data_IF_506704731345
#
_entry.id   IF_506704731345
#
_cell.length_a   1.000
_cell.length_b   1.000
_cell.length_c   1.000
_cell.angle_alpha   90.00
_cell.angle_beta   90.00
_cell.angle_gamma   90.00
#
_symmetry.space_group_name_H-M   'P 1'
#
loop_
_entity.id
_entity.type
_entity.pdbx_description
1 polymer ?
#
# COMPACT_ATOMS: atom_id res chain seq x y z
N UNK A 1 -18.24 -2.93 -18.20
CA UNK A 1 -18.54 -3.96 -17.10
C UNK A 1 -19.93 -3.20 -16.24
N UNK A 2 -20.52 -3.97 -15.32
CA UNK A 2 -21.60 -4.00 -14.48
C UNK A 2 -21.09 -3.66 -12.94
N UNK A 3 -20.37 -2.60 -12.29
CA UNK A 3 -19.79 -2.62 -10.88
C UNK A 3 -20.91 -3.22 -10.21
N UNK A 4 -22.12 -2.93 -10.11
CA UNK A 4 -23.31 -3.83 -9.09
C UNK A 4 -23.63 -5.04 -9.36
N UNK A 5 -23.32 -5.47 -10.88
CA UNK A 5 -23.45 -7.34 -10.77
C UNK A 5 -22.40 -8.14 -9.73
N UNK A 6 -21.45 -7.27 -10.69
CA UNK A 6 -19.85 -8.15 -9.34
C UNK A 6 -19.77 -7.67 -8.28
N UNK A 7 -20.45 -6.30 -7.96
CA UNK A 7 -20.09 -6.45 -6.06
C UNK A 7 -21.67 -7.46 -5.51
N UNK A 8 -22.72 -7.80 -6.24
CA UNK A 8 -23.58 -8.60 -5.72
C UNK A 8 -23.11 -9.67 -5.95
N UNK A 9 -22.11 -10.27 -6.76
CA UNK A 9 -21.29 -12.31 -6.26
C UNK A 9 -20.41 -11.94 -5.41
N UNK A 10 -19.70 -10.42 -4.96
CA UNK A 10 -18.85 -10.63 -4.52
C UNK A 10 -19.43 -10.81 -2.62
N UNK A 11 -20.27 -10.55 -2.73
CA UNK A 11 -21.18 -10.43 -1.36
C UNK A 11 -21.32 -12.00 -1.25
N UNK A 12 -20.94 -12.82 -1.78
CA UNK A 12 -20.93 -14.23 -1.48
C UNK A 12 -19.18 -14.99 -1.90
N UNK A 13 -18.69 -15.88 -0.74
CA UNK A 13 -17.33 -16.33 -0.68
C UNK A 13 -17.38 -17.82 -1.58
N UNK A 14 -18.46 -18.25 -2.38
CA UNK A 14 -18.80 -19.23 -2.86
C UNK A 14 -19.67 -18.65 -4.43
N UNK A 15 -18.47 -19.10 -5.66
CA UNK A 15 -19.35 -19.02 -7.14
C UNK A 15 -19.26 -20.55 -7.61
N UNK A 16 -20.48 -20.87 -8.45
CA UNK A 16 -20.85 -21.63 -9.17
C UNK A 16 -20.79 -21.27 -10.48
N UNK A 17 -20.04 -19.97 -10.64
CA UNK A 17 -20.14 -19.93 -12.61
C UNK A 17 -18.98 -20.58 -13.20
N UNK A 18 -17.75 -20.73 -12.41
CA UNK A 18 -16.93 -21.46 -12.94
C UNK A 18 -16.77 -23.05 -12.61
N UNK A 19 -16.13 -24.03 -12.88
CA UNK A 19 -16.00 -25.28 -12.88
C UNK A 19 -17.65 -25.82 -12.05
N UNK A 20 -17.00 -27.35 -10.93
CA UNK A 20 -18.44 -27.31 -10.25
C UNK A 20 -18.94 -26.66 -9.01
N UNK A 21 -18.36 -25.38 -8.85
CA UNK A 21 -18.21 -24.32 -7.63
C UNK A 21 -16.73 -24.35 -7.08
N UNK A 22 -16.89 -23.50 -6.95
CA UNK A 22 -15.51 -23.03 -6.16
C UNK A 22 -15.80 -21.93 -4.57
N UNK A 23 -14.60 -21.61 -4.26
CA UNK A 23 -14.23 -20.56 -3.39
C UNK A 23 -13.94 -19.29 -3.87
N UNK A 24 -14.54 -18.16 -4.07
CA UNK A 24 -14.83 -17.38 -5.02
C UNK A 24 -13.17 -16.04 -4.27
N UNK A 25 -11.94 -16.17 -4.93
CA UNK A 25 -10.54 -15.74 -4.60
C UNK A 25 -10.88 -14.03 -4.63
N UNK A 26 -10.61 -13.54 -3.59
CA UNK A 26 -10.40 -11.80 -3.12
C UNK A 26 -11.69 -11.01 -3.81
N UNK A 27 -12.77 -11.74 -4.96
CA UNK A 27 -13.71 -10.63 -4.83
C UNK A 27 -14.31 -10.04 -3.87
N UNK A 28 -14.87 -10.43 -2.79
CA UNK A 28 -14.91 -9.47 -1.46
C UNK A 28 -13.75 -8.40 -1.28
N UNK A 29 -12.63 -8.43 -1.52
CA UNK A 29 -11.68 -7.32 -0.90
C UNK A 29 -12.07 -5.98 -2.14
N UNK A 30 -13.16 -5.97 -3.02
CA UNK A 30 -13.42 -4.87 -3.92
C UNK A 30 -14.92 -4.24 -3.20
N UNK A 31 -15.51 -5.29 -2.21
CA UNK A 31 -16.95 -4.02 -2.26
C UNK A 31 -16.46 -3.05 -1.06
N UNK A 32 -15.78 -3.01 -0.44
CA UNK A 32 -15.21 -1.38 -0.05
C UNK A 32 -13.52 -1.43 0.07
N UNK A 33 -13.02 0.37 -0.45
CA UNK A 33 -14.32 1.15 -0.74
C UNK A 33 -13.87 1.17 -2.47
N UNK A 34 -13.58 0.24 -3.17
CA UNK A 34 -13.59 0.54 -4.91
C UNK A 34 -14.93 0.32 -5.10
N UNK A 35 -15.57 -0.73 -4.71
CA UNK A 35 -16.95 -1.10 -5.28
C UNK A 35 -17.95 0.33 -5.10
N UNK A 36 -18.01 0.93 -4.12
CA UNK A 36 -19.35 1.74 -4.03
C UNK A 36 -18.88 3.13 -4.92
N UNK A 37 -17.54 3.48 -5.39
CA UNK A 37 -17.02 4.30 -5.91
C UNK A 37 -17.11 3.95 -7.30
N UNK A 38 -16.97 2.59 -7.84
CA UNK A 38 -17.12 2.28 -9.30
C UNK A 38 -18.77 2.38 -9.50
N UNK A 39 -19.77 1.89 -8.44
CA UNK A 39 -21.21 1.77 -8.70
C UNK A 39 -21.60 2.96 -9.16
N UNK A 40 -21.10 4.27 -7.77
CA UNK A 40 -21.41 5.43 -8.17
C UNK A 40 -21.41 6.26 -9.37
N UNK A 41 -19.67 6.15 -9.86
CA UNK A 41 -19.36 6.55 -10.88
C UNK A 41 -19.80 5.48 -12.02
N UNK A 42 -20.84 4.76 -12.37
CA UNK A 42 -21.27 3.91 -13.49
C UNK A 42 -22.02 4.59 -14.69
N UNK A 43 -22.60 5.61 -14.15
CA UNK A 43 -22.86 6.56 -15.35
C UNK A 43 -22.02 7.21 -16.38
N UNK A 44 -20.76 7.64 -15.83
CA UNK A 44 -19.51 7.71 -16.87
C UNK A 44 -18.99 6.87 -17.67
N UNK A 45 -18.58 7.44 -18.48
CA UNK A 45 -17.58 6.39 -19.33
C UNK A 45 -16.24 5.88 -18.47
N UNK A 46 -16.14 4.25 -18.88
CA UNK A 46 -15.42 3.15 -18.05
C UNK A 46 -13.92 4.03 -17.76
N UNK A 47 -13.31 4.67 -18.75
CA UNK A 47 -12.09 5.69 -18.70
C UNK A 47 -12.24 6.69 -18.09
N UNK A 48 -13.07 7.30 -17.62
CA UNK A 48 -13.61 8.20 -17.09
C UNK A 48 -13.92 7.77 -15.71
N UNK A 49 -14.57 6.81 -15.40
CA UNK A 49 -14.50 6.51 -13.62
C UNK A 49 -13.56 6.01 -13.48
N UNK A 50 -11.98 5.18 -14.19
CA UNK A 50 -10.81 5.01 -13.70
C UNK A 50 -9.86 6.37 -13.45
N UNK A 51 -9.85 7.12 -14.62
CA UNK A 51 -8.84 8.26 -14.04
C UNK A 51 -9.70 8.96 -13.16
N UNK A 52 -10.62 9.22 -12.33
CA UNK A 52 -11.30 9.79 -11.19
C UNK A 52 -10.78 8.95 -10.45
N UNK A 53 -10.62 7.49 -10.12
CA UNK A 53 -10.56 6.88 -9.38
C UNK A 53 -8.99 6.92 -8.54
N UNK A 54 -8.14 6.73 -10.10
CA UNK A 54 -6.36 7.67 -9.58
C UNK A 54 -6.22 8.26 -9.28
N UNK A 55 -6.93 9.53 -10.17
CA UNK A 55 -6.74 11.05 -9.35
C UNK A 55 -7.38 10.73 -7.74
N UNK A 56 -8.18 10.41 -7.12
CA UNK A 56 -8.62 10.14 -5.64
C UNK A 56 -7.40 9.52 -4.50
N UNK A 57 -7.08 8.33 -5.43
CA UNK A 57 -6.00 7.77 -4.76
C UNK A 57 -4.74 8.54 -4.48
N UNK A 58 -4.55 9.66 -5.94
CA UNK A 58 -3.29 10.04 -5.69
C UNK A 58 -3.28 11.70 -5.02
N UNK A 59 -4.67 12.41 -5.09
CA UNK A 59 -5.18 13.44 -3.96
C UNK A 59 -5.10 12.83 -2.49
N UNK A 60 -5.06 11.69 -2.22
CA UNK A 60 -5.35 11.19 -0.80
C UNK A 60 -4.23 11.49 -0.24
N UNK A 61 -2.78 10.28 -1.27
CA UNK A 61 -2.02 10.63 -0.97
C UNK A 61 -1.00 12.07 -0.66
N UNK A 62 -1.23 12.65 -1.55
CA UNK A 62 -0.86 13.89 -2.00
C UNK A 62 -0.89 14.86 -0.47
N UNK A 63 -2.46 14.95 -0.10
CA UNK A 63 -3.23 15.76 1.07
C UNK A 63 -2.62 15.08 2.29
N UNK A 64 -2.46 13.86 2.37
CA UNK A 64 -2.24 13.14 3.42
C UNK A 64 -0.39 13.69 3.75
N UNK A 65 0.27 13.50 2.81
CA UNK A 65 1.98 13.36 3.16
C UNK A 65 1.49 14.81 3.41
N UNK A 66 1.06 15.92 2.74
CA UNK A 66 1.28 17.41 2.85
C UNK A 66 1.15 17.50 4.22
N UNK A 67 -0.48 17.10 4.82
CA UNK A 67 -0.34 17.37 6.67
C UNK A 67 0.77 16.49 7.32
N UNK A 68 0.71 15.61 6.63
CA UNK A 68 2.13 14.63 7.27
C UNK A 68 3.55 15.79 7.84
N UNK A 69 3.77 15.97 6.73
CA UNK A 69 5.11 16.91 6.50
C UNK A 69 4.71 18.66 7.41
N UNK A 70 4.18 18.72 7.19
CA UNK A 70 4.05 19.62 8.03
C UNK A 70 3.85 19.71 9.31
N UNK A 71 3.37 19.05 9.76
CA UNK A 71 3.59 18.24 11.48
C UNK A 71 5.05 17.79 11.45
N UNK A 72 5.41 17.26 10.85
CA UNK A 72 6.98 16.82 10.82
C UNK A 72 7.73 18.11 10.77
N UNK A 73 7.78 19.53 10.57
CA UNK A 73 8.06 20.53 10.63
C UNK A 73 8.54 21.08 8.91
N UNK A 74 7.62 20.29 8.11
CA UNK A 74 8.37 20.95 6.62
C UNK A 74 7.69 22.36 6.41
N UNK A 75 8.38 23.40 5.84
CA UNK A 75 7.34 24.52 5.72
C UNK A 75 7.98 25.23 4.01
N UNK A 76 6.98 26.00 3.93
CA UNK A 76 7.16 26.69 2.35
C UNK A 76 6.96 25.62 1.36
N UNK A 77 7.57 26.04 0.25
CA UNK A 77 7.29 25.03 -1.05
C UNK A 77 7.33 23.53 -0.64
N UNK A 78 8.61 23.76 0.49
CA UNK A 78 9.18 21.56 0.23
C UNK A 78 8.14 21.04 1.01
N UNK A 79 7.28 21.09 1.47
CA UNK A 79 6.06 20.34 2.06
C UNK A 79 5.78 19.64 0.18
N UNK A 80 5.21 20.66 -0.59
CA UNK A 80 4.48 20.46 -1.48
C UNK A 80 5.27 19.53 -2.11
N UNK A 81 6.86 20.28 -2.64
CA UNK A 81 7.54 18.98 -2.96
C UNK A 81 7.81 17.86 -2.66
N UNK A 82 8.17 17.62 -1.23
CA UNK A 82 7.48 16.49 -0.79
C UNK A 82 6.18 15.38 -0.79
N UNK A 83 5.37 16.28 -0.83
CA UNK A 83 4.00 15.68 -0.72
C UNK A 83 3.92 15.44 -2.40
N UNK A 84 4.42 15.78 -3.68
CA UNK A 84 4.33 15.44 -4.76
C UNK A 84 4.81 14.40 -5.05
N UNK A 85 6.06 14.42 -4.43
CA UNK A 85 7.29 13.17 -4.52
C UNK A 85 6.75 11.81 -3.91
N UNK A 86 6.33 12.35 -2.88
CA UNK A 86 5.43 11.34 -2.22
C UNK A 86 4.26 10.19 -3.36
N UNK A 87 3.00 11.09 -3.70
CA UNK A 87 1.72 10.31 -4.51
C UNK A 87 2.80 10.41 -5.75
N UNK A 88 3.57 10.72 -6.57
CA UNK A 88 4.04 10.24 -7.59
C UNK A 88 5.54 9.95 -7.92
N UNK A 89 5.82 9.01 -6.21
CA UNK A 89 7.18 8.28 -6.72
C UNK A 89 6.73 7.39 -7.43
N UNK A 90 8.27 6.45 -8.11
CA UNK A 90 8.60 5.57 -9.01
C UNK A 90 7.18 4.09 -9.09
N UNK A 91 7.52 4.02 -7.53
CA UNK A 91 6.33 2.74 -6.95
C UNK A 91 4.92 3.33 -7.31
N UNK A 92 4.76 4.20 -7.12
CA UNK A 92 3.14 4.66 -7.25
C UNK A 92 2.91 4.27 -8.54
N UNK A 93 3.72 5.11 -9.72
CA UNK A 93 3.25 5.60 -10.71
C UNK A 93 3.51 3.86 -11.57
N UNK A 94 4.46 2.99 -11.09
CA UNK A 94 4.40 1.40 -11.66
C UNK A 94 3.54 0.67 -11.35
N UNK A 95 2.98 0.81 -9.94
CA UNK A 95 2.07 -0.10 -9.27
C UNK A 95 0.28 0.79 -10.02
N UNK A 96 -0.10 1.78 -9.56
CA UNK A 96 -1.33 2.66 -10.09
C UNK A 96 -1.92 1.79 -10.82
N UNK A 97 -1.32 2.34 -12.08
CA UNK A 97 -2.18 1.66 -13.61
C UNK A 97 -2.15 0.17 -13.19
N UNK A 98 -1.87 -0.54 -12.59
CA UNK A 98 -1.58 -2.25 -12.84
C UNK A 98 -2.24 -2.37 -11.88
N UNK A 99 -2.08 -2.26 -10.33
CA UNK A 99 -3.10 -3.04 -9.12
C UNK A 99 -2.86 -1.50 -8.65
N UNK A 100 -3.96 -0.86 -8.83
CA UNK A 100 -4.65 0.68 -7.82
C UNK A 100 -4.78 0.02 -6.40
N UNK A 101 -5.50 -1.29 -6.18
CA UNK A 101 -5.53 -1.75 -4.69
C UNK A 101 -4.42 -2.06 -3.72
N UNK A 102 -3.09 -2.24 -4.74
CA UNK A 102 -2.01 -1.88 -3.80
C UNK A 102 -1.39 -0.66 -3.16
N UNK A 103 -2.01 0.36 -4.30
CA UNK A 103 -1.08 1.76 -4.30
C UNK A 103 -1.81 2.42 -3.14
N UNK A 104 -3.62 1.90 -3.13
CA UNK A 104 -4.70 2.66 -2.02
C UNK A 104 -4.12 3.00 -0.65
N UNK A 105 -3.52 1.23 -0.12
CA UNK A 105 -3.11 1.48 1.34
C UNK A 105 -1.79 2.65 1.29
N UNK A 106 -0.78 2.33 0.29
CA UNK A 106 -0.18 3.15 0.94
C UNK A 106 0.01 4.83 1.09
N UNK A 107 -0.99 5.54 -0.33
CA UNK A 107 -1.30 6.56 0.17
C UNK A 107 -2.71 6.89 0.89
N UNK A 108 -3.01 5.89 2.03
CA UNK A 108 -3.70 6.33 3.49
C UNK A 108 -2.95 6.33 4.70
N UNK A 109 -1.21 5.28 4.44
CA UNK A 109 -0.60 5.13 5.48
C UNK A 109 -0.40 6.87 6.17
N UNK A 110 0.12 7.79 5.59
CA UNK A 110 0.30 9.58 6.22
C UNK A 110 -0.87 9.54 7.00
N UNK A 111 -2.19 9.13 6.55
CA UNK A 111 -3.43 9.49 7.44
C UNK A 111 -3.53 8.79 8.91
N UNK A 112 -2.74 7.45 8.92
CA UNK A 112 -2.67 6.47 9.47
C UNK A 112 -1.56 7.05 11.08
N UNK A 113 -0.71 7.59 9.83
CA UNK A 113 0.64 7.92 11.03
C UNK A 113 0.29 9.53 11.93
N UNK A 114 -0.33 10.01 10.66
CA UNK A 114 -0.82 11.57 11.59
C UNK A 114 -0.72 11.51 12.95
N UNK A 115 -2.16 11.45 13.44
CA UNK A 115 -2.65 11.32 14.97
C UNK A 115 -1.88 10.86 15.40
N UNK A 116 -0.83 9.91 15.33
CA UNK A 116 0.35 9.87 16.52
C UNK A 116 1.34 10.47 16.68
N UNK A 117 1.46 11.89 16.00
CA UNK A 117 2.60 12.35 15.73
C UNK A 117 2.16 13.96 16.67
N UNK A 118 0.93 13.64 17.94
CA UNK A 118 0.50 14.56 18.79
C UNK A 118 1.10 14.41 19.81
N UNK A 119 1.45 15.44 20.67
CA UNK A 119 2.15 15.24 21.69
C UNK A 119 1.57 14.52 22.80
N UNK A 120 0.24 14.89 23.49
CA UNK A 120 -0.49 13.28 24.14
C UNK A 120 -1.07 13.03 23.15
N UNK A 121 -0.97 11.65 23.24
CA UNK A 121 -1.60 10.65 23.10
C UNK A 121 -3.07 10.02 23.86
N UNK A 122 -3.84 9.87 22.84
CA UNK A 122 -5.33 9.48 23.64
C UNK A 122 -6.23 8.44 22.66
N UNK A 123 -6.87 7.62 22.88
CA UNK A 123 -8.01 7.16 22.34
C UNK A 123 -8.66 7.68 20.85
N UNK A 124 -8.65 9.07 21.39
CA UNK A 124 -9.30 9.62 20.06
C UNK A 124 -8.67 9.51 19.24
N UNK A 125 -7.09 9.67 19.13
CA UNK A 125 -6.11 9.35 18.16
C UNK A 125 -5.80 8.32 17.80
N UNK A 126 -5.96 7.49 18.45
CA UNK A 126 -6.11 5.85 18.01
C UNK A 126 -7.61 5.63 17.07
N UNK A 127 -8.66 6.05 17.59
CA UNK A 127 -9.30 6.00 16.62
C UNK A 127 -9.48 6.96 15.27
N UNK A 128 -9.09 7.88 15.53
CA UNK A 128 -8.90 9.19 14.21
C UNK A 128 -7.50 8.34 13.00
N UNK A 129 -6.86 6.58 14.00
CA UNK A 129 -5.88 6.27 13.31
C UNK A 129 -6.73 5.15 12.11
N UNK A 130 -7.48 4.50 13.06
CA UNK A 130 -8.14 3.28 12.53
C UNK A 130 -9.13 3.63 11.16
N UNK A 131 -9.72 5.08 11.24
CA UNK A 131 -10.61 5.30 10.09
C UNK A 131 -9.60 4.98 8.57
N UNK A 132 -8.77 5.83 8.25
CA UNK A 132 -7.92 5.17 6.95
C UNK A 132 -7.51 3.47 7.29
N UNK A 133 -7.66 2.98 7.80
CA UNK A 133 -7.38 1.39 8.08
C UNK A 133 -8.75 0.75 7.52
N UNK A 134 -9.97 1.21 8.10
CA UNK A 134 -11.35 1.32 7.72
C UNK A 134 -11.28 1.17 6.29
N UNK A 135 -11.13 2.88 6.01
CA UNK A 135 -10.58 2.79 4.43
C UNK A 135 -9.72 1.89 3.59
N UNK A 136 -8.94 1.38 3.64
CA UNK A 136 -7.72 0.52 2.65
C UNK A 136 -8.60 -0.43 2.30
N UNK A 137 -9.52 -0.99 2.19
CA UNK A 137 -10.05 -2.62 2.00
C UNK A 137 -9.90 -3.74 2.01
N UNK A 138 -9.48 -4.90 0.88
CA UNK A 138 -9.12 -6.04 1.34
C UNK A 138 -8.79 -6.67 0.70
N UNK A 139 -8.52 -5.68 -0.56
CA UNK A 139 -7.88 -6.94 -1.88
C UNK A 139 -6.09 -6.98 -2.11
N UNK A 140 -5.67 -6.39 -0.93
CA UNK A 140 -4.07 -6.73 -0.19
C UNK A 140 -3.61 -6.37 0.78
N UNK A 141 -4.33 -7.72 1.56
CA UNK A 141 -3.43 -7.74 3.29
C UNK A 141 -2.24 -7.19 3.49
N UNK A 142 -1.54 -7.41 2.57
CA UNK A 142 -0.16 -6.88 3.17
C UNK A 142 0.11 -5.85 2.48
N UNK A 143 -0.04 -5.29 1.74
CA UNK A 143 -0.32 -4.04 1.74
C UNK A 143 -0.84 -2.91 2.47
N UNK A 144 -2.07 -3.34 3.10
CA UNK A 144 -2.25 -2.78 4.41
C UNK A 144 -1.50 -3.28 5.46
N UNK A 145 -1.16 -4.37 5.96
CA UNK A 145 -0.70 -4.13 7.11
C UNK A 145 1.28 -3.62 6.78
N UNK A 146 1.71 -3.20 5.96
CA UNK A 146 2.64 -2.53 5.37
C UNK A 146 1.79 -1.09 5.50
N UNK A 147 1.37 -0.68 5.16
CA UNK A 147 0.63 0.89 5.74
C UNK A 147 0.47 0.95 6.98
N UNK A 148 0.46 -0.09 7.59
CA UNK A 148 0.33 0.23 9.26
C UNK A 148 1.57 0.33 9.96
N UNK A 149 2.10 -0.48 9.31
CA UNK A 149 4.20 -0.59 9.80
C UNK A 149 4.43 0.59 10.51
N UNK A 150 4.73 1.90 9.94
CA UNK A 150 5.24 3.02 10.72
C UNK A 150 4.70 3.44 11.47
N UNK A 151 3.46 3.34 11.30
CA UNK A 151 2.06 3.90 12.42
C UNK A 151 2.74 2.61 14.20
N UNK A 152 2.96 1.89 13.86
CA UNK A 152 3.26 0.91 15.11
C UNK A 152 4.43 1.10 15.60
N UNK A 153 5.61 1.48 14.63
CA UNK A 153 6.81 1.77 14.94
C UNK A 153 7.13 2.93 16.04
N UNK A 154 5.94 3.93 15.72
CA UNK A 154 6.09 5.42 16.07
C UNK A 154 5.62 4.72 17.71
N UNK A 155 4.31 4.03 17.65
CA UNK A 155 3.86 3.93 19.29
C UNK A 155 4.75 3.09 19.93
N UNK A 156 5.41 1.64 19.20
CA UNK A 156 6.41 1.31 20.00
C UNK A 156 7.58 2.18 20.36
N UNK A 157 7.88 3.25 19.76
CA UNK A 157 9.39 3.82 20.31
C UNK A 157 8.62 4.97 21.25
N UNK A 158 7.58 5.78 21.24
CA UNK A 158 6.93 6.24 22.30
C UNK A 158 6.24 5.57 23.12
N UNK A 159 6.55 4.52 23.60
CA UNK A 159 5.72 3.51 24.50
C UNK A 159 5.06 3.76 24.42
N UNK A 160 3.96 4.04 23.54
CA UNK A 160 2.29 4.24 24.05
C UNK A 160 1.57 2.97 23.65
N UNK A 161 1.56 2.23 25.24
CA UNK A 161 0.86 0.67 25.04
C UNK A 161 -0.77 1.09 25.13
N UNK A 162 -1.10 1.72 25.50
CA UNK A 162 -2.39 1.73 25.42
C UNK A 162 -3.21 2.14 24.45
N UNK A 163 -2.83 3.47 24.37
CA UNK A 163 -2.99 3.98 22.68
C UNK A 163 -2.92 3.05 21.39
N UNK A 164 -1.99 2.58 21.63
CA UNK A 164 -1.38 1.24 20.81
C UNK A 164 -2.06 0.30 20.40
N UNK A 165 -3.02 -0.09 22.04
CA UNK A 165 -3.79 -1.02 21.82
C UNK A 165 -5.30 -0.90 21.81
N UNK A 166 -5.08 0.27 21.90
CA UNK A 166 -6.61 0.61 21.41
C UNK A 166 -7.00 0.38 19.83
N UNK A 167 -5.63 1.15 19.19
CA UNK A 167 -5.61 1.09 17.44
C UNK A 167 -5.87 -0.39 16.98
N UNK A 168 -4.62 -1.40 17.80
CA UNK A 168 -4.50 -2.30 17.15
C UNK A 168 -6.04 -3.20 17.30
N UNK A 169 -7.05 -3.05 18.28
CA UNK A 169 -8.31 -3.58 18.49
C UNK A 169 -9.35 -2.66 17.68
N UNK A 170 -9.16 -1.37 17.12
CA UNK A 170 -9.96 -0.47 16.15
C UNK A 170 -9.40 -1.59 14.70
N UNK A 171 -7.98 -1.64 14.45
CA UNK A 171 -7.58 -2.05 13.83
C UNK A 171 -8.32 -3.39 13.40
N UNK A 172 -8.31 -3.96 13.98
CA UNK A 172 -8.89 -5.55 14.18
C UNK A 172 -10.78 -5.72 13.93
N UNK A 173 -11.12 -4.75 14.70
CA UNK A 173 -12.41 -5.02 14.67
C UNK A 173 -13.34 -4.29 13.02
N UNK A 174 -12.13 -3.18 11.97
CA UNK A 174 -12.75 -2.72 11.56
C UNK A 174 -12.45 -3.70 9.72
N UNK A 175 -11.56 -4.65 10.26
CA UNK A 175 -10.85 -5.45 9.33
C UNK A 175 -11.45 -6.71 9.32
N UNK A 176 -12.36 -7.46 10.62
CA UNK A 176 -13.00 -8.69 10.32
C UNK A 176 -13.77 -9.13 9.76
N UNK A 177 -14.60 -8.00 8.44
CA UNK A 177 -15.00 -8.60 7.82
C UNK A 177 -14.60 -8.88 6.45
N UNK A 178 -13.09 -8.71 6.10
CA UNK A 178 -12.55 -9.38 5.48
C UNK A 178 -11.40 -10.61 5.77
N UNK A 179 -11.08 -10.53 7.22
CA UNK A 179 -10.02 -11.21 7.56
C UNK A 179 -11.12 -12.57 8.07
N UNK A 180 -12.27 -12.55 8.53
CA UNK A 180 -12.86 -14.22 8.03
C UNK A 180 -12.33 -14.84 7.09
N UNK A 181 -13.27 -14.30 5.92
CA UNK A 181 -13.10 -14.97 4.62
C UNK A 181 -12.00 -15.10 3.91
N UNK A 182 -10.54 -14.47 4.39
CA UNK A 182 -9.48 -14.91 4.09
C UNK A 182 -8.86 -15.80 4.87
N UNK A 183 -8.85 -15.67 6.18
CA UNK A 183 -8.76 -17.26 6.99
C UNK A 183 -9.48 -18.43 6.42
N UNK A 184 -10.51 -18.27 5.98
CA UNK A 184 -11.36 -19.87 5.13
C UNK A 184 -10.77 -19.83 3.85
N UNK A 185 -10.44 -18.83 3.16
CA UNK A 185 -9.37 -18.85 1.76
C UNK A 185 -8.12 -19.33 2.10
N UNK A 186 -8.11 -19.41 2.85
CA UNK A 186 -6.87 -19.59 3.06
C UNK A 186 -6.59 -21.55 3.56
N UNK A 187 -7.47 -21.69 4.18
CA UNK A 187 -7.88 -23.39 4.94
C UNK A 187 -8.11 -23.94 3.54
N UNK A 188 -8.66 -23.50 2.56
CA UNK A 188 -10.04 -24.32 1.88
C UNK A 188 -9.38 -24.06 -0.05
N UNK A 189 -8.74 -22.88 -0.39
CA UNK A 189 -8.13 -22.94 -1.43
C UNK A 189 -7.39 -23.51 -1.78
N UNK A 190 -6.84 -23.85 -3.19
CA UNK A 190 -5.47 -24.18 -3.38
C UNK A 190 -4.53 -23.25 -3.43
N UNK A 191 -3.10 -23.98 -2.68
CA UNK A 191 -1.90 -22.82 -2.25
C UNK A 191 -1.29 -22.62 -3.61
N UNK A 192 -2.09 -21.42 -3.92
CA UNK A 192 -1.94 -20.78 -5.34
C UNK A 192 -0.37 -20.01 -4.93
N UNK A 193 -0.58 -19.55 -3.22
CA UNK A 193 0.68 -18.55 -2.75
C UNK A 193 1.76 -19.38 -3.42
N UNK A 194 1.88 -20.73 -3.15
CA UNK A 194 3.18 -21.25 -3.18
C UNK A 194 3.50 -21.25 -4.81
N UNK A 195 2.89 -20.95 -5.74
CA UNK A 195 2.89 -21.35 -6.94
C UNK A 195 3.02 -20.33 -7.81
N UNK A 196 2.34 -19.15 -7.67
CA UNK A 196 2.13 -17.87 -8.33
C UNK A 196 2.70 -16.44 -7.51
N UNK A 197 2.07 -16.63 -6.31
CA UNK A 197 2.70 -15.13 -5.87
C UNK A 197 3.95 -15.72 -4.33
N UNK A 198 4.52 -16.82 -4.44
CA UNK A 198 5.37 -17.23 -3.72
C UNK A 198 6.67 -15.82 -3.76
N UNK A 199 7.43 -15.84 -2.54
CA UNK A 199 8.28 -14.95 -1.98
C UNK A 199 9.17 -14.95 -3.48
N UNK A 200 9.75 -15.82 -3.44
CA UNK A 200 10.19 -15.82 -5.04
C UNK A 200 10.31 -15.61 -6.06
N UNK A 201 8.67 -15.62 -6.23
CA UNK A 201 8.44 -15.11 -7.52
C UNK A 201 8.25 -13.42 -7.30
N UNK A 202 8.25 -13.15 -6.36
CA UNK A 202 7.36 -11.87 -6.22
C UNK A 202 8.83 -10.75 -5.49
N UNK A 203 9.56 -11.16 -5.36
CA UNK A 203 10.83 -10.79 -4.68
C UNK A 203 12.15 -11.06 -5.56
N UNK A 204 11.68 -11.81 -7.05
CA UNK A 204 12.97 -12.16 -8.32
C UNK A 204 13.85 -11.03 -8.73
N UNK A 205 13.11 -9.99 -8.71
CA UNK A 205 13.56 -8.56 -9.29
C UNK A 205 14.17 -7.71 -8.29
N UNK A 206 13.50 -8.08 -7.20
CA UNK A 206 13.87 -6.72 -5.97
C UNK A 206 15.82 -6.93 -5.58
N UNK A 207 16.32 -5.66 -5.58
CA UNK A 207 17.61 -5.39 -5.44
C UNK A 207 17.76 -4.45 -4.65
N UNK A 208 19.15 -3.96 -4.28
CA UNK A 208 19.27 -2.42 -3.56
C UNK A 208 18.95 -1.37 -4.24
N UNK A 209 19.48 -1.08 -5.11
CA UNK A 209 18.96 -0.10 -6.74
C UNK A 209 17.66 0.15 -6.79
N UNK A 210 17.26 -0.64 -6.88
CA UNK A 210 15.25 -0.45 -7.86
C UNK A 210 15.11 -0.33 -6.10
N UNK A 211 15.64 -0.75 -4.79
CA UNK A 211 14.59 -0.78 -3.54
C UNK A 211 14.96 1.51 -3.28
N UNK A 212 16.06 1.59 -3.83
CA UNK A 212 15.99 2.83 -3.26
C UNK A 212 15.56 3.71 -4.54
N UNK A 213 15.59 3.23 -5.76
CA UNK A 213 15.00 3.82 -6.58
C UNK A 213 13.82 4.20 -6.62
N UNK A 214 12.53 2.95 -5.99
CA UNK A 214 11.51 3.22 -5.78
C UNK A 214 10.56 2.32 -7.19
N UNK A 215 11.57 1.24 -8.01
CA UNK A 215 11.19 0.79 -8.55
C UNK A 215 11.16 -0.88 -8.74
N UNK A 216 10.57 -1.05 -7.44
CA UNK A 216 10.60 -2.99 -7.01
C UNK A 216 9.32 -2.67 -7.42
N UNK A 217 8.34 -2.47 -8.70
CA UNK A 217 7.24 -3.63 -8.84
C UNK A 217 7.59 -4.62 -10.02
N UNK A 218 6.95 -5.48 -9.74
CA UNK A 218 7.27 -6.72 -10.42
C UNK A 218 6.41 -6.90 -11.47
N UNK A 219 5.42 -5.84 -11.72
CA UNK A 219 3.86 -6.05 -12.92
C UNK A 219 4.74 -5.52 -14.22
N UNK A 220 5.57 -4.33 -13.73
CA UNK A 220 5.79 -4.46 -15.09
C UNK A 220 6.88 -5.28 -16.18
N UNK A 221 7.46 -6.90 -15.27
CA UNK A 221 8.16 -7.54 -15.66
C UNK A 221 7.34 -8.39 -16.11
N UNK A 222 6.23 -8.37 -15.65
CA UNK A 222 5.47 -9.71 -16.38
C UNK A 222 4.34 -9.38 -17.02
N UNK A 223 4.00 -8.66 -17.22
CA UNK A 223 2.91 -7.96 -18.05
C UNK A 223 3.39 -6.22 -19.64
N UNK A 224 3.63 -7.33 -20.25
CA UNK A 224 4.70 -6.48 -21.14
C UNK A 224 3.67 -6.00 -21.88
N UNK A 225 2.30 -5.72 -22.05
CA UNK A 225 1.51 -4.90 -22.24
C UNK A 225 1.49 -3.28 -21.85
N UNK A 226 2.16 -3.22 -20.61
CA UNK A 226 2.19 -2.18 -19.46
C UNK A 226 3.21 -1.56 -19.85
N UNK A 227 3.71 -1.20 -21.03
CA UNK A 227 5.09 -0.55 -21.42
C UNK A 227 6.11 0.42 -19.96
N UNK A 228 5.04 1.67 -19.92
CA UNK A 228 5.39 2.87 -19.42
C UNK A 228 6.58 2.42 -17.70
N UNK A 229 5.58 1.05 -17.33
CA UNK A 229 6.25 0.85 -16.11
C UNK A 229 7.34 0.56 -15.99
N UNK A 230 7.84 -0.83 -17.02
CA UNK A 230 9.17 -1.24 -17.81
C UNK A 230 9.74 0.07 -17.91
N UNK A 231 9.58 1.01 -18.89
CA UNK A 231 10.58 2.02 -19.36
C UNK A 231 10.97 2.31 -17.74
N UNK A 232 10.40 2.91 -16.89
CA UNK A 232 10.59 3.60 -15.66
C UNK A 232 11.58 3.15 -14.92
N UNK A 233 11.76 1.61 -15.29
CA UNK A 233 12.12 0.65 -14.09
C UNK A 233 13.82 0.91 -15.09
N UNK A 234 13.88 0.53 -16.55
CA UNK A 234 15.14 0.23 -17.57
C UNK A 234 15.79 1.59 -18.66
N UNK A 235 15.11 2.43 -19.14
CA UNK A 235 15.06 3.07 -19.63
C UNK A 235 15.96 4.38 -18.96
N UNK A 236 17.33 4.08 -19.87
CA UNK A 236 18.48 5.32 -19.45
C UNK A 236 18.17 6.64 -18.32
N UNK A 237 17.06 7.19 -19.37
CA UNK A 237 16.91 8.86 -19.01
C UNK A 237 16.05 8.66 -17.38
N UNK A 238 15.26 8.02 -17.38
CA UNK A 238 14.36 7.56 -16.01
C UNK A 238 15.19 6.59 -14.92
N UNK A 239 15.86 5.85 -14.70
CA UNK A 239 16.93 5.05 -14.44
C UNK A 239 17.54 6.56 -13.75
N UNK A 240 18.80 7.24 -14.60
CA UNK A 240 19.02 8.53 -13.73
C UNK A 240 18.47 9.52 -13.30
N UNK A 241 17.18 9.84 -13.83
CA UNK A 241 15.82 10.55 -13.04
C UNK A 241 16.16 9.88 -11.16
N UNK A 242 15.68 8.26 -11.34
CA UNK A 242 14.99 8.18 -9.96
C UNK A 242 16.48 7.99 -8.98
N UNK A 243 17.32 7.55 -10.30
CA UNK A 243 18.90 7.56 -9.16
C UNK A 243 19.39 8.65 -8.62
N UNK A 244 18.57 9.76 -8.77
CA UNK A 244 18.88 11.05 -8.59
C UNK A 244 17.86 11.92 -7.58
N UNK A 245 16.68 11.09 -7.43
CA UNK A 245 15.50 10.90 -6.37
C UNK A 245 16.35 10.08 -5.12
N UNK A 246 16.90 9.04 -5.67
CA UNK A 246 17.57 8.11 -4.17
C UNK A 246 18.77 8.89 -3.64
N UNK A 247 19.48 9.32 -4.11
CA UNK A 247 20.70 10.08 -3.79
C UNK A 247 20.10 11.43 -2.56
N UNK A 248 18.77 11.81 -3.17
CA UNK A 248 18.43 13.33 -2.44
C UNK A 248 17.71 12.39 -1.03
N UNK A 249 17.36 10.89 -1.38
CA UNK A 249 16.63 10.64 -0.12
C UNK A 249 17.77 9.91 0.47
N UNK A 250 18.84 8.95 0.10
CA UNK A 250 20.32 8.97 1.13
C UNK A 250 20.60 10.13 2.02
N UNK A 251 20.40 11.45 0.92
CA UNK A 251 21.12 12.49 1.88
C UNK A 251 20.25 13.00 3.10
N UNK A 252 18.98 12.98 2.22
CA UNK A 252 17.87 13.05 3.42
C UNK A 252 18.01 12.35 5.22
N UNK A 253 18.51 10.89 4.87
CA UNK A 253 18.38 10.21 5.98
C UNK A 253 20.12 10.78 6.98
N UNK A 254 21.14 11.17 6.38
CA UNK A 254 21.68 11.21 6.78
C UNK A 254 21.45 12.79 7.42
N UNK A 255 20.53 13.16 7.45
CA UNK A 255 19.63 14.29 8.54
C UNK A 255 19.12 14.49 9.39
N UNK A 256 18.42 12.80 9.41
CA UNK A 256 17.26 12.03 10.91
C UNK A 256 18.22 12.18 11.54
N UNK A 257 17.80 12.21 13.25
CA UNK A 257 18.49 11.56 14.05
C UNK A 257 18.87 9.75 14.05
N UNK A 258 19.72 9.72 14.82
CA UNK A 258 20.71 8.07 14.30
C UNK A 258 19.63 7.81 14.08
N UNK A 259 18.71 7.40 15.11
CA UNK A 259 17.69 6.03 15.45
C UNK A 259 16.67 6.35 14.35
N UNK A 260 16.05 7.24 13.92
CA UNK A 260 14.95 6.94 12.34
C UNK A 260 16.10 6.29 11.34
N UNK A 261 16.92 7.31 11.07
CA UNK A 261 18.27 6.52 10.06
C UNK A 261 18.41 4.86 9.89
N UNK A 262 18.49 4.39 11.19
CA UNK A 262 19.00 3.12 11.26
C UNK A 262 17.13 2.19 11.38
N UNK A 263 16.60 2.45 11.67
CA UNK A 263 15.17 2.12 11.39
C UNK A 263 15.09 2.07 10.16
N UNK A 264 15.31 2.96 9.51
CA UNK A 264 15.09 3.15 7.60
C UNK A 264 15.59 2.20 7.23
N UNK A 265 17.09 2.25 7.69
CA UNK A 265 17.74 1.44 7.01
C UNK A 265 17.58 0.27 7.32
N UNK A 266 16.80 -0.53 8.12
CA UNK A 266 17.10 -1.30 8.67
C UNK A 266 15.58 -2.20 8.05
N UNK A 267 14.63 -1.35 8.18
CA UNK A 267 13.50 -1.45 7.06
C UNK A 267 13.84 -2.28 5.91
N UNK A 268 14.37 -1.01 5.16
CA UNK A 268 14.67 -1.08 3.94
C UNK A 268 15.65 -2.41 3.30
N UNK A 269 16.68 -2.92 4.20
CA UNK A 269 16.94 -4.16 4.39
C UNK A 269 16.44 -5.26 4.34
N UNK A 270 15.79 -5.08 5.91
CA UNK A 270 14.51 -6.22 5.73
C UNK A 270 14.05 -6.72 4.78
N UNK A 271 12.62 -5.59 4.63
CA UNK A 271 11.28 -5.89 4.04
C UNK A 271 11.80 -5.61 2.47
N UNK A 272 13.24 -5.49 2.06
CA UNK A 272 13.46 -4.59 0.45
C UNK A 272 14.53 -5.81 -0.08
N UNK A 273 15.24 -6.20 0.95
CA UNK A 273 16.55 -7.09 -0.03
C UNK A 273 16.66 -8.70 0.09
N UNK A 274 15.56 -9.01 -0.49
CA UNK A 274 15.49 -10.81 -0.48
C UNK A 274 15.43 -11.51 0.90
N UNK A 275 15.40 -10.74 2.02
CA UNK A 275 15.68 -11.56 3.26
C UNK A 275 14.84 -12.57 3.55
N UNK A 276 13.47 -12.74 2.81
CA UNK A 276 12.80 -14.00 3.16
C UNK A 276 13.14 -14.91 1.78
N UNK A 277 13.52 -14.42 0.74
CA UNK A 277 14.79 -15.22 -0.19
C UNK A 277 15.16 -16.02 0.49
N UNK A 278 16.60 -15.35 0.76
CA UNK A 278 17.58 -16.10 1.83
C UNK A 278 16.81 -17.19 2.74
N UNK A 279 16.23 -17.00 3.37
CA UNK A 279 15.57 -17.78 4.76
C UNK A 279 15.10 -18.92 4.31
N UNK A 280 14.05 -18.80 3.08
CA UNK A 280 13.69 -19.94 2.17
C UNK A 280 14.58 -21.10 1.78
N UNK A 281 15.89 -20.45 1.10
CA UNK A 281 16.76 -20.68 0.90
C UNK A 281 17.99 -21.46 1.88
N UNK A 282 17.56 -21.18 3.15
CA UNK A 282 18.29 -22.12 3.85
C UNK A 282 17.58 -23.48 4.69
#
# INVERSE_FOLDING_TARGET
ANPLHFLRGALSAYTDTFTLGQLQNQAYGYLFPQGPFFVLTQPLPDWVAQRLWWLLVLGVGFTGFHKLGRKMGLRGRWVWVAAMLYALSPRTLSTLTAISSETWPVMLAPWVILPFLNAKLTWRDAAAATIPVALMGAVNATATIAACIPAAVILLYRRAFTPGAAWLLGCLAVSVWWIGPLIVLGRYAPPFTEFIESARVTTRWLNLPEILRGTTSWTPFVDTERVAGYELATESFFVLVTMGIAAVGIYGLSKLPRVWSVMLVVGIAVLGCQVAWYLDAL
#
